data_IF_411431067188
#
_entry.id   IF_411431067188
#
_cell.length_a   1.000
_cell.length_b   1.000
_cell.length_c   1.000
_cell.angle_alpha   90.00
_cell.angle_beta   90.00
_cell.angle_gamma   90.00
#
_symmetry.space_group_name_H-M   'P 1'
#
loop_
_entity.id
_entity.type
_entity.pdbx_description
1 polymer ?
#
# COMPACT_ATOMS: atom_id res chain seq x y z
N UNK A 1 -3.16 11.27 -26.54
CA UNK A 1 -1.69 12.06 -26.07
C UNK A 1 -1.66 11.09 -24.75
N UNK A 2 -0.27 10.75 -24.64
CA UNK A 2 0.07 9.50 -23.74
C UNK A 2 0.14 10.82 -23.00
N UNK A 3 0.20 10.14 -21.29
CA UNK A 3 -0.43 10.73 -19.99
C UNK A 3 1.22 12.18 -19.95
N UNK A 4 1.14 13.10 -20.05
CA UNK A 4 2.43 14.33 -20.04
C UNK A 4 2.77 14.18 -19.25
N UNK A 5 4.12 14.15 -19.29
CA UNK A 5 5.57 14.25 -18.56
C UNK A 5 5.90 13.00 -17.74
N UNK A 6 5.25 11.60 -18.70
CA UNK A 6 5.13 10.54 -17.98
C UNK A 6 6.68 10.01 -18.60
N UNK A 7 7.64 9.33 -18.82
CA UNK A 7 8.64 8.25 -19.79
C UNK A 7 8.62 6.90 -19.53
N UNK A 8 8.56 6.46 -20.47
CA UNK A 8 8.91 4.68 -20.43
C UNK A 8 10.40 4.66 -20.18
N UNK A 9 10.84 3.44 -19.60
CA UNK A 9 12.11 3.58 -19.00
C UNK A 9 12.29 1.85 -19.77
N UNK A 10 11.90 0.78 -19.94
CA UNK A 10 11.94 0.37 -20.74
C UNK A 10 12.62 0.00 -22.19
N UNK A 11 13.04 -0.62 -22.28
CA UNK A 11 14.05 -0.58 -23.73
C UNK A 11 12.99 -1.72 -24.74
N UNK A 12 12.39 -2.50 -23.84
CA UNK A 12 11.85 -3.71 -24.63
C UNK A 12 10.16 -3.76 -24.57
N UNK A 13 9.70 -4.14 -25.48
CA UNK A 13 8.12 -3.85 -25.20
C UNK A 13 7.58 -5.38 -26.11
N UNK A 14 7.07 -6.00 -25.56
CA UNK A 14 6.38 -7.49 -26.35
C UNK A 14 5.18 -7.71 -26.25
N UNK A 15 4.06 -7.01 -25.16
CA UNK A 15 2.50 -6.91 -25.63
C UNK A 15 2.25 -5.93 -24.49
N UNK A 16 0.92 -5.19 -24.65
CA UNK A 16 0.33 -4.24 -24.07
C UNK A 16 0.19 -4.80 -22.30
N UNK A 17 0.22 -5.88 -22.26
CA UNK A 17 0.05 -6.61 -21.00
C UNK A 17 1.21 -7.09 -19.98
N UNK A 18 2.33 -6.85 -20.63
CA UNK A 18 3.14 -6.96 -20.05
C UNK A 18 3.78 -5.66 -19.24
N UNK A 19 4.69 -5.91 -18.03
CA UNK A 19 4.91 -4.77 -16.96
C UNK A 19 5.72 -4.09 -17.25
N UNK A 20 5.97 -2.89 -18.49
CA UNK A 20 7.12 -2.01 -18.72
C UNK A 20 7.62 -0.93 -17.26
N UNK A 21 8.65 -0.24 -17.02
CA UNK A 21 9.14 0.68 -15.94
C UNK A 21 8.78 1.77 -16.88
N UNK A 22 8.36 2.44 -15.85
CA UNK A 22 7.96 4.16 -16.07
C UNK A 22 8.77 5.03 -15.09
N UNK A 23 8.55 6.29 -15.86
CA UNK A 23 9.06 7.28 -14.57
C UNK A 23 7.60 8.36 -15.14
N UNK A 24 7.37 8.80 -13.59
CA UNK A 24 6.41 9.66 -13.77
C UNK A 24 6.61 11.31 -13.57
N UNK A 25 5.92 12.30 -13.99
CA UNK A 25 6.61 13.92 -13.73
C UNK A 25 7.14 14.30 -12.47
N UNK A 26 7.00 13.25 -11.36
CA UNK A 26 8.04 13.55 -10.15
C UNK A 26 8.65 12.75 -10.17
N UNK A 27 9.62 12.30 -11.10
CA UNK A 27 10.65 11.19 -11.10
C UNK A 27 10.13 10.04 -10.46
N UNK A 28 9.07 9.31 -9.57
CA UNK A 28 9.04 8.24 -9.15
C UNK A 28 8.91 7.04 -10.12
N UNK A 29 9.96 6.08 -9.96
CA UNK A 29 9.75 4.78 -11.11
C UNK A 29 8.97 3.79 -10.61
N UNK A 30 8.08 3.16 -11.36
CA UNK A 30 7.13 2.29 -10.67
C UNK A 30 6.52 1.41 -12.18
N UNK A 31 6.46 0.07 -12.25
CA UNK A 31 5.85 -0.95 -12.86
C UNK A 31 4.65 -0.83 -13.00
N UNK A 32 4.20 -1.32 -14.64
CA UNK A 32 2.63 -0.70 -15.08
C UNK A 32 2.21 -1.49 -16.49
N UNK A 33 1.46 -2.32 -16.83
CA UNK A 33 1.16 -2.62 -18.22
C UNK A 33 0.66 -1.47 -19.04
N UNK A 34 0.91 -1.41 -20.23
CA UNK A 34 0.52 -0.37 -21.08
C UNK A 34 -0.54 -0.13 -21.35
N UNK A 35 -1.54 -1.48 -20.98
CA UNK A 35 -2.89 -1.63 -21.56
C UNK A 35 -3.58 -1.01 -20.22
N UNK A 36 -2.90 -1.25 -18.84
CA UNK A 36 -3.54 -0.21 -17.35
C UNK A 36 -3.22 1.12 -17.65
N UNK A 37 -2.09 1.62 -18.20
CA UNK A 37 -2.05 3.20 -18.42
C UNK A 37 -2.72 3.60 -19.57
N UNK A 38 -2.96 2.78 -20.65
CA UNK A 38 -4.16 3.45 -21.12
C UNK A 38 -5.63 3.43 -20.67
N UNK A 39 -5.84 2.54 -19.90
CA UNK A 39 -7.24 2.87 -18.63
C UNK A 39 -6.94 4.19 -17.61
N UNK A 40 -6.15 4.64 -17.33
CA UNK A 40 -5.60 5.53 -16.82
C UNK A 40 -5.31 5.47 -15.70
N UNK A 41 -4.69 4.31 -15.14
CA UNK A 41 -3.40 3.86 -13.93
C UNK A 41 -2.43 4.67 -14.41
N UNK A 42 -2.12 5.31 -12.84
CA UNK A 42 -1.06 6.46 -12.71
C UNK A 42 0.19 6.25 -11.59
N UNK A 43 1.37 6.77 -11.19
CA UNK A 43 1.89 6.35 -10.53
C UNK A 43 1.49 5.98 -9.32
N UNK A 44 1.79 4.95 -8.69
CA UNK A 44 1.09 4.33 -7.42
C UNK A 44 1.73 5.63 -6.09
N UNK A 45 2.85 5.64 -6.10
CA UNK A 45 3.79 6.46 -5.28
C UNK A 45 2.81 7.45 -5.22
N UNK A 46 2.60 8.68 -6.26
CA UNK A 46 1.45 10.25 -6.39
C UNK A 46 0.35 9.50 -5.54
N UNK A 47 -0.40 8.46 -6.23
CA UNK A 47 -1.66 8.19 -5.04
C UNK A 47 -1.83 8.00 -4.01
N UNK A 48 -0.69 7.65 -2.94
CA UNK A 48 -0.11 7.31 -1.38
C UNK A 48 -1.08 8.67 -1.26
N UNK A 49 -1.70 8.11 -0.11
CA UNK A 49 -2.14 9.31 0.63
C UNK A 49 -1.08 9.79 1.25
N UNK A 50 -0.82 10.94 2.60
CA UNK A 50 0.29 11.74 2.55
C UNK A 50 0.83 10.70 3.73
N UNK A 51 0.19 9.90 4.77
CA UNK A 51 0.57 9.21 5.68
C UNK A 51 1.18 8.00 5.17
N UNK A 52 0.43 7.75 4.48
CA UNK A 52 1.04 6.26 3.62
C UNK A 52 2.68 6.75 2.77
N UNK A 53 2.70 7.78 2.48
CA UNK A 53 4.49 8.27 2.03
C UNK A 53 4.93 8.61 2.88
N UNK A 54 4.68 9.20 4.08
CA UNK A 54 5.59 8.82 5.40
C UNK A 54 5.88 7.71 5.70
N UNK A 55 5.08 6.30 5.87
CA UNK A 55 5.44 4.87 6.29
C UNK A 55 6.43 4.99 4.48
N UNK A 56 6.21 4.97 3.44
CA UNK A 56 7.50 4.68 2.39
C UNK A 56 8.42 5.38 2.67
N UNK A 57 8.49 6.47 3.25
CA UNK A 57 10.19 7.25 3.14
C UNK A 57 10.61 6.73 4.99
N UNK A 58 9.90 6.17 6.14
CA UNK A 58 11.04 5.50 6.68
C UNK A 58 11.40 4.40 6.55
N UNK A 59 10.48 3.71 5.32
CA UNK A 59 10.84 2.13 4.81
C UNK A 59 12.50 2.77 4.21
N UNK A 60 12.13 3.30 3.13
CA UNK A 60 13.40 3.55 2.37
C UNK A 60 14.43 4.30 3.32
N UNK A 61 14.27 5.04 4.22
CA UNK A 61 15.68 5.24 5.22
C UNK A 61 16.22 4.14 5.74
N UNK A 62 15.06 2.99 6.47
CA UNK A 62 15.76 2.12 6.72
C UNK A 62 16.64 1.05 6.16
N UNK A 63 16.31 1.25 4.95
CA UNK A 63 17.39 0.62 3.54
C UNK A 63 16.28 -0.61 3.54
N UNK A 64 15.11 -1.09 3.65
CA UNK A 64 14.57 -2.15 4.12
C UNK A 64 14.05 -2.40 2.24
N UNK A 65 13.79 -3.67 2.14
CA UNK A 65 13.22 -4.46 0.99
C UNK A 65 11.47 -4.06 1.00
N UNK A 66 10.76 -3.66 0.17
CA UNK A 66 9.14 -3.47 0.27
C UNK A 66 8.85 -3.14 -1.21
N UNK A 67 7.15 -4.02 -1.03
CA UNK A 67 6.50 -3.43 -2.71
C UNK A 67 5.44 -2.82 -1.88
N UNK A 68 4.70 -2.17 -2.80
CA UNK A 68 3.36 -1.24 -2.45
C UNK A 68 2.07 -2.04 -3.34
N UNK A 69 1.02 -2.26 -2.61
CA UNK A 69 -0.43 -2.16 -2.94
C UNK A 69 0.18 -4.29 -3.48
N UNK A 70 0.42 -4.80 -2.26
CA UNK A 70 0.75 -5.95 -2.71
C UNK A 70 -0.67 -6.86 -2.21
N UNK A 71 -0.86 -8.22 -2.89
CA UNK A 71 -1.44 -8.43 -2.80
C UNK A 71 -1.36 -10.23 -2.86
N UNK A 72 -1.93 -11.07 -1.80
CA UNK A 72 -2.46 -11.97 -2.10
C UNK A 72 -3.16 -12.80 -2.54
N UNK A 73 -3.65 -13.89 -3.47
CA UNK A 73 -4.78 -14.28 -4.41
C UNK A 73 -5.63 -15.16 -3.73
N UNK A 74 -5.39 -15.51 -2.27
CA UNK A 74 -6.47 -15.64 -1.85
C UNK A 74 -7.00 -14.70 -0.30
N UNK A 75 -6.11 -13.44 -0.55
CA UNK A 75 -6.91 -12.90 0.67
C UNK A 75 -7.84 -12.14 -0.22
N UNK A 76 -9.20 -12.33 0.29
CA UNK A 76 -10.50 -12.14 -1.01
C UNK A 76 -11.22 -11.22 0.10
N UNK A 77 -12.05 -10.29 -0.33
CA UNK A 77 -13.71 -9.87 0.32
C UNK A 77 -14.27 -9.15 -0.91
N UNK A 78 -15.03 -9.77 -1.63
CA UNK A 78 -15.44 -9.77 -3.46
C UNK A 78 -14.60 -9.65 -4.60
N UNK A 79 -13.35 -9.30 -3.72
CA UNK A 79 -12.49 -8.55 -5.05
C UNK A 79 -11.07 -8.93 -4.08
N UNK A 80 -9.51 -9.46 -4.81
CA UNK A 80 -8.39 -9.52 -3.90
C UNK A 80 -8.17 -7.89 -3.42
N UNK A 81 -7.70 -8.50 -1.92
CA UNK A 81 -7.63 -7.47 -1.24
C UNK A 81 -5.79 -6.54 -1.43
N UNK A 82 -5.72 -5.66 -1.64
CA UNK A 82 -4.11 -5.14 -1.45
C UNK A 82 -3.83 -4.89 0.03
N UNK A 83 -2.74 -4.81 0.40
CA UNK A 83 -1.59 -4.39 1.46
C UNK A 83 -1.04 -3.10 1.03
N UNK A 84 -0.87 -1.88 1.76
CA UNK A 84 -0.01 -1.13 1.38
C UNK A 84 1.10 -1.46 1.07
N UNK A 85 1.84 -2.03 2.02
CA UNK A 85 3.05 -2.00 1.69
C UNK A 85 3.45 -3.43 2.37
N UNK A 86 4.16 -4.56 1.81
CA UNK A 86 5.15 -5.81 2.37
C UNK A 86 6.34 -5.15 2.34
N UNK A 87 6.94 -5.50 3.78
CA UNK A 87 8.32 -6.00 3.74
C UNK A 87 9.18 -7.16 3.39
N UNK A 88 9.98 -7.40 2.52
CA UNK A 88 10.31 -8.65 2.26
C UNK A 88 11.94 -9.29 2.61
N UNK A 89 11.60 -10.16 2.98
CA UNK A 89 12.98 -10.79 3.31
C UNK A 89 14.46 -11.06 1.34
N UNK A 90 15.44 -10.81 2.10
CA UNK A 90 16.19 -11.13 0.95
C UNK A 90 16.19 -12.23 -0.02
N UNK A 91 14.93 -13.47 0.43
CA UNK A 91 14.42 -14.66 -0.63
C UNK A 91 13.52 -13.64 -1.18
N UNK A 92 13.01 -12.69 -1.32
CA UNK A 92 11.81 -11.93 -2.12
C UNK A 92 10.60 -12.49 -1.21
N UNK A 93 10.76 -13.18 0.12
CA UNK A 93 9.69 -13.75 0.93
C UNK A 93 8.57 -12.64 1.58
N UNK A 94 8.01 -12.73 2.23
CA UNK A 94 6.80 -11.30 2.89
C UNK A 94 7.59 -11.93 4.80
N UNK A 95 7.71 -10.83 5.29
CA UNK A 95 8.69 -10.69 6.00
C UNK A 95 7.13 -10.24 7.24
N UNK A 96 6.71 -8.62 6.85
CA UNK A 96 5.71 -8.34 7.43
C UNK A 96 4.42 -7.95 6.38
N UNK A 97 3.62 -6.81 7.02
CA UNK A 97 2.42 -5.94 6.03
C UNK A 97 2.63 -4.98 7.06
N UNK A 98 2.30 -3.79 6.25
CA UNK A 98 2.03 -2.64 7.32
C UNK A 98 0.73 -1.93 6.03
N UNK A 99 0.54 -1.02 6.62
CA UNK A 99 -1.24 -0.58 6.40
C UNK A 99 -0.87 0.95 7.08
N UNK A 100 -1.25 1.87 6.27
CA UNK A 100 -1.92 3.38 6.60
C UNK A 100 -3.46 3.27 6.89
N UNK A 101 -3.80 3.32 8.31
CA UNK A 101 -5.39 3.18 8.30
C UNK A 101 -5.23 5.06 8.57
N UNK A 102 -5.95 5.47 6.99
CA UNK A 102 -6.92 6.94 6.97
C UNK A 102 -8.11 6.98 8.26
N UNK A 103 -8.04 8.23 7.85
CA UNK A 103 -9.60 8.62 9.29
C UNK A 103 -10.79 7.94 9.16
N UNK A 104 -10.87 7.76 7.84
CA UNK A 104 -12.42 6.81 7.47
C UNK A 104 -11.95 5.38 7.91
N UNK A 105 -11.26 4.92 8.42
CA UNK A 105 -11.20 3.64 8.83
C UNK A 105 -11.66 3.84 10.56
N UNK A 106 -11.61 4.55 10.92
CA UNK A 106 -12.02 5.40 12.04
C UNK A 106 -13.54 6.06 12.71
N UNK A 107 -13.83 6.81 11.62
CA UNK A 107 -14.85 7.58 11.76
C UNK A 107 -15.69 7.24 10.21
N UNK A 108 -16.81 7.61 10.36
CA UNK A 108 -18.08 7.64 9.36
C UNK A 108 -17.96 9.09 8.29
N UNK A 109 -17.67 8.99 7.00
CA UNK A 109 -17.04 10.33 5.85
C UNK A 109 -18.57 10.97 6.38
N UNK A 110 -18.16 12.61 6.81
CA UNK A 110 -18.88 13.64 7.23
C UNK A 110 -19.56 14.10 5.79
N UNK A 111 -18.67 13.85 4.77
CA UNK A 111 -19.06 14.78 3.40
C UNK A 111 -20.40 14.22 2.34
N UNK A 112 -21.00 13.26 2.87
CA UNK A 112 -21.81 13.25 1.83
C UNK A 112 -23.84 13.66 2.44
N UNK A 113 -24.71 14.03 1.83
CA UNK A 113 -26.00 14.52 2.35
C UNK A 113 -26.79 12.83 2.40
N UNK A 114 -25.74 12.11 1.85
CA UNK A 114 -26.54 10.55 2.39
C UNK A 114 -25.47 9.72 2.93
N UNK A 115 -26.27 10.27 4.64
CA UNK A 115 -25.90 8.68 5.18
C UNK A 115 -25.86 7.32 5.69
N UNK A 116 -27.07 6.92 4.05
CA UNK A 116 -26.65 5.61 3.88
C UNK A 116 -25.39 5.07 3.22
N UNK A 117 -25.28 5.90 2.44
CA UNK A 117 -24.05 5.67 1.78
C UNK A 117 -22.73 5.66 2.40
N UNK A 118 -22.66 6.48 3.36
CA UNK A 118 -21.56 7.24 3.98
C UNK A 118 -21.29 5.42 4.98
N UNK A 119 -22.44 5.56 5.89
CA UNK A 119 -22.50 4.23 6.68
C UNK A 119 -22.68 2.66 6.07
N UNK A 120 -22.21 2.57 4.42
CA UNK A 120 -22.20 1.31 3.61
C UNK A 120 -21.05 1.63 3.75
N UNK A 121 -20.26 2.92 2.88
CA UNK A 121 -18.72 2.29 2.98
C UNK A 121 -17.77 3.08 4.15
N UNK A 122 -18.19 2.88 5.18
CA UNK A 122 -17.69 2.71 6.62
C UNK A 122 -18.02 1.13 6.51
N UNK A 123 -19.03 0.62 7.15
CA UNK A 123 -18.50 -0.97 6.91
C UNK A 123 -18.29 -1.88 6.02
N UNK A 124 -18.15 -1.43 4.45
CA UNK A 124 -17.32 -2.10 4.52
C UNK A 124 -15.65 -2.10 4.14
N UNK A 125 -15.48 -1.29 4.59
CA UNK A 125 -14.23 -0.45 5.31
C UNK A 125 -13.64 -1.33 6.39
N UNK A 126 -14.67 -1.86 7.72
CA UNK A 126 -14.41 -2.52 8.72
C UNK A 126 -14.74 -4.29 8.50
N UNK A 127 -15.16 -4.92 7.32
CA UNK A 127 -15.20 -5.54 6.84
C UNK A 127 -14.04 -6.05 6.48
N UNK A 128 -13.28 -5.70 5.57
CA UNK A 128 -12.49 -5.87 4.87
C UNK A 128 -10.69 -5.36 5.43
N UNK A 129 -10.65 -4.66 6.46
CA UNK A 129 -9.66 -4.76 7.46
C UNK A 129 -9.86 -6.13 8.64
N UNK A 130 -11.22 -5.97 8.78
CA UNK A 130 -11.18 -7.66 9.71
C UNK A 130 -10.86 -8.83 9.13
N UNK A 131 -11.00 -9.12 7.60
CA UNK A 131 -10.89 -9.93 6.65
C UNK A 131 -9.00 -9.74 6.35
N UNK A 132 -8.22 -8.95 6.59
CA UNK A 132 -6.85 -8.73 6.20
C UNK A 132 -6.43 -8.89 7.51
N UNK A 133 -6.95 -8.60 8.78
CA UNK A 133 -6.32 -9.10 9.95
C UNK A 133 -5.85 -10.34 10.10
N UNK A 134 -7.71 -10.94 10.22
CA UNK A 134 -7.29 -12.61 9.89
C UNK A 134 -6.84 -13.24 9.24
N UNK A 135 -6.52 -12.92 8.27
CA UNK A 135 -5.42 -13.36 7.27
C UNK A 135 -4.33 -13.29 7.41
N UNK A 136 -3.79 -12.19 7.89
CA UNK A 136 -2.64 -12.37 8.97
C UNK A 136 -2.15 -13.30 9.96
N UNK A 137 -3.29 -13.08 10.95
CA UNK A 137 -3.33 -13.98 11.98
C UNK A 137 -3.19 -15.68 11.44
N UNK A 138 -4.16 -16.06 10.60
CA UNK A 138 -4.08 -17.39 10.09
C UNK A 138 -2.96 -17.71 9.10
N UNK A 139 -2.14 -17.13 8.51
CA UNK A 139 -1.17 -17.09 8.15
C UNK A 139 0.44 -16.81 8.53
N UNK A 140 0.04 -16.56 10.35
CA UNK A 140 1.72 -15.84 10.75
C UNK A 140 2.39 -14.82 10.00
N UNK A 141 1.62 -13.97 9.73
CA UNK A 141 2.11 -12.27 8.98
C UNK A 141 2.03 -11.66 9.92
N UNK A 142 3.41 -11.47 10.48
CA UNK A 142 3.01 -9.46 11.19
C UNK A 142 2.57 -8.90 10.44
N UNK A 143 1.72 -8.17 11.13
CA UNK A 143 0.76 -6.81 10.60
C UNK A 143 1.38 -5.56 11.34
N UNK A 144 1.44 -3.96 10.80
CA UNK A 144 1.53 -3.27 11.67
C UNK A 144 0.41 -2.22 11.09
N UNK A 145 -0.49 -2.03 11.68
CA UNK A 145 -1.51 -1.10 11.42
C UNK A 145 -1.19 0.35 12.19
N UNK A 146 -0.87 1.74 10.95
CA UNK A 146 -0.77 2.85 11.62
C UNK A 146 -1.81 3.58 10.96
N UNK A 147 -2.26 4.24 12.55
CA UNK A 147 -3.58 4.91 12.46
C UNK A 147 -3.17 6.44 12.01
N UNK A 148 -4.30 7.14 11.40
CA UNK A 148 -3.92 8.58 10.66
C UNK A 148 -3.45 9.34 11.82
N UNK A 149 -3.67 9.35 13.35
CA UNK A 149 -3.43 10.54 14.19
C UNK A 149 -2.13 10.37 14.42
N UNK A 150 -1.09 8.69 14.28
CA UNK A 150 0.11 9.39 14.42
C UNK A 150 0.94 10.08 13.46
N UNK A 151 0.87 10.17 11.98
CA UNK A 151 0.78 11.28 11.30
C UNK A 151 1.14 12.24 11.88
N UNK A 152 0.12 12.91 12.49
CA UNK A 152 -0.45 14.19 13.79
C UNK A 152 0.71 14.40 14.34
N UNK A 153 0.68 13.52 15.21
CA UNK A 153 2.22 12.95 16.46
C UNK A 153 3.53 12.91 15.64
N UNK A 154 3.49 13.00 14.56
CA UNK A 154 4.73 12.76 13.51
C UNK A 154 5.58 11.79 14.33
N UNK A 155 4.78 10.49 14.67
CA UNK A 155 5.17 9.73 15.23
C UNK A 155 5.47 7.92 14.31
N UNK A 156 5.29 8.29 13.00
CA UNK A 156 5.28 7.34 12.00
C UNK A 156 6.62 6.54 12.16
N UNK A 157 7.64 7.63 11.78
CA UNK A 157 9.20 7.22 11.40
C UNK A 157 9.56 5.92 13.10
N UNK A 158 8.69 6.49 14.40
CA UNK A 158 9.26 5.49 15.26
C UNK A 158 8.43 3.98 15.36
N UNK A 159 7.27 4.33 14.92
CA UNK A 159 6.06 3.41 15.26
C UNK A 159 6.86 2.18 14.20
N UNK A 160 7.27 2.74 12.85
CA UNK A 160 8.14 1.84 11.42
C UNK A 160 9.13 0.93 12.42
N UNK A 161 10.51 2.05 12.57
CA UNK A 161 11.14 1.95 13.52
C UNK A 161 11.39 0.66 14.06
N UNK A 162 10.56 0.79 15.60
CA UNK A 162 10.59 -0.02 16.23
C UNK A 162 9.59 -1.59 15.69
N UNK A 163 8.38 -1.59 15.16
CA UNK A 163 8.10 -2.83 14.94
C UNK A 163 8.70 -3.65 13.97
N UNK A 164 9.73 -2.91 12.94
CA UNK A 164 10.51 -3.68 12.58
C UNK A 164 11.84 -4.44 13.23
N UNK A 165 12.62 -3.57 14.20
CA UNK A 165 13.41 -4.01 15.06
C UNK A 165 12.92 -5.32 16.00
N UNK A 166 11.62 -4.91 16.35
CA UNK A 166 10.85 -6.28 17.18
C UNK A 166 10.87 -7.61 16.92
N UNK A 167 10.68 -7.71 15.54
CA UNK A 167 10.99 -8.85 14.69
C UNK A 167 12.00 -8.81 14.10
N UNK A 168 13.58 -8.27 13.92
CA UNK A 168 14.55 -8.80 14.34
C UNK A 168 14.71 -9.58 15.18
N UNK A 169 14.32 -9.06 16.55
CA UNK A 169 14.98 -9.75 17.82
C UNK A 169 13.91 -10.57 18.30
N UNK A 170 13.00 -11.19 17.31
CA UNK A 170 12.46 -12.54 17.34
C UNK A 170 12.84 -13.85 16.94
N UNK A 171 13.59 -13.77 15.93
CA UNK A 171 14.06 -14.36 14.79
C UNK A 171 15.42 -14.54 14.80
N UNK A 172 16.49 -14.20 16.27
CA UNK A 172 18.14 -13.99 16.58
C UNK A 172 17.68 -14.86 17.84
#
# INVERSE_FOLDING_TARGET
EFASGYKILSTEYVNAFDRLEFECPDGHKFKCSWDKMQMGQRCTVCQLSIGAREVMYSLRKLGVNYELEYVFDDCVYKRVLPFDFAVLNDDNSVKCLIEFDGEFHYKEAPFSNCTDKNLRSFKYTKIRDEVKNKYCEDNNIPLLRVPYWERDNGNIENIVHEFLSNLDKKVA
#
